data_IF_163974070769
#
_entry.id   IF_163974070769
#
_cell.length_a   1.000
_cell.length_b   1.000
_cell.length_c   1.000
_cell.angle_alpha   90.00
_cell.angle_beta   90.00
_cell.angle_gamma   90.00
#
_symmetry.space_group_name_H-M   'P 1'
#
loop_
_entity.id
_entity.type
_entity.pdbx_description
1 polymer ?
#
# COMPACT_ATOMS: atom_id res chain seq x y z
N UNK A 1 0.97 1.25 -13.90
CA UNK A 1 1.85 2.33 -14.08
C UNK A 1 2.09 3.13 -15.72
N UNK A 2 3.22 2.20 -16.18
CA UNK A 2 3.72 2.39 -17.46
C UNK A 2 2.83 2.86 -18.73
N UNK A 3 2.35 2.22 -18.77
CA UNK A 3 1.06 2.44 -19.76
C UNK A 3 0.46 3.45 -19.61
N UNK A 4 -0.66 3.96 -18.59
CA UNK A 4 -1.71 5.31 -18.65
C UNK A 4 -0.31 6.26 -18.15
N UNK A 5 0.71 6.32 -17.87
CA UNK A 5 1.78 7.57 -18.06
C UNK A 5 2.06 7.73 -19.58
N UNK A 6 2.55 6.83 -20.05
CA UNK A 6 3.09 6.90 -21.48
C UNK A 6 1.64 7.43 -22.18
N UNK A 7 0.59 6.89 -22.42
CA UNK A 7 -0.43 7.37 -22.85
C UNK A 7 -1.02 9.03 -22.12
N UNK A 8 -0.64 9.26 -21.30
CA UNK A 8 -1.21 10.77 -20.87
C UNK A 8 0.31 11.64 -21.74
N UNK A 9 1.39 11.10 -21.51
CA UNK A 9 2.64 12.13 -22.22
C UNK A 9 2.20 11.94 -24.31
N UNK A 10 1.64 11.12 -24.51
CA UNK A 10 1.51 10.96 -26.05
C UNK A 10 0.19 12.38 -26.26
N UNK A 11 -0.75 12.33 -25.44
CA UNK A 11 -1.60 13.18 -25.18
C UNK A 11 -1.66 14.74 -25.19
N UNK A 12 -0.26 15.09 -23.57
CA UNK A 12 -0.26 16.13 -23.69
C UNK A 12 1.33 16.73 -23.95
N UNK A 13 2.00 16.44 -24.94
CA UNK A 13 3.38 16.37 -25.52
C UNK A 13 3.96 17.95 -24.72
N UNK A 14 3.55 18.47 -24.43
CA UNK A 14 4.11 19.77 -23.47
C UNK A 14 3.94 19.71 -21.78
N UNK A 15 3.38 18.60 -21.51
CA UNK A 15 3.09 18.26 -19.91
C UNK A 15 4.73 18.46 -19.40
N UNK A 16 4.68 19.18 -18.29
CA UNK A 16 5.63 18.83 -17.51
C UNK A 16 5.11 18.05 -16.15
N UNK A 17 5.61 16.51 -16.32
CA UNK A 17 5.37 15.81 -15.55
C UNK A 17 6.52 15.70 -14.21
N UNK A 18 5.92 15.61 -13.12
CA UNK A 18 6.87 15.35 -11.81
C UNK A 18 6.55 14.38 -10.89
N UNK A 19 7.23 13.28 -11.00
CA UNK A 19 6.19 12.21 -10.30
C UNK A 19 6.99 11.62 -8.70
N UNK A 20 6.67 12.02 -7.67
CA UNK A 20 7.46 11.78 -6.50
C UNK A 20 6.71 10.51 -5.69
N UNK A 21 7.49 9.96 -5.35
CA UNK A 21 7.03 8.42 -4.85
C UNK A 21 7.57 8.48 -3.19
N UNK A 22 6.61 8.57 -2.23
CA UNK A 22 6.70 8.63 -0.55
C UNK A 22 5.88 8.21 0.23
N UNK A 23 5.99 8.02 1.21
CA UNK A 23 4.90 7.21 1.95
C UNK A 23 3.95 8.40 2.06
N UNK A 24 1.61 8.00 2.77
CA UNK A 24 0.89 8.72 2.38
C UNK A 24 0.87 10.13 3.41
N UNK A 25 1.44 10.00 4.47
CA UNK A 25 1.31 11.18 5.28
C UNK A 25 2.38 12.31 4.89
N UNK A 26 3.92 12.19 4.05
CA UNK A 26 4.28 12.70 3.34
C UNK A 26 3.73 13.47 1.87
N UNK A 27 3.22 12.53 1.44
CA UNK A 27 2.31 13.29 0.13
C UNK A 27 1.27 14.19 0.08
N UNK A 28 0.65 13.36 1.67
CA UNK A 28 -0.53 14.35 1.80
C UNK A 28 -0.09 16.03 2.93
N UNK A 29 0.87 16.02 3.14
CA UNK A 29 1.68 17.42 3.50
C UNK A 29 2.23 18.12 2.40
N UNK A 30 2.74 17.19 1.20
CA UNK A 30 3.19 18.14 0.12
C UNK A 30 1.96 18.47 -0.70
N UNK A 31 0.74 17.88 -0.59
CA UNK A 31 -0.29 17.89 -1.92
C UNK A 31 -0.92 19.64 -0.38
N UNK A 32 -0.99 19.50 0.57
CA UNK A 32 -1.46 20.50 1.73
C UNK A 32 -0.60 22.32 1.43
N UNK A 33 0.47 21.36 1.21
CA UNK A 33 1.52 22.73 0.67
C UNK A 33 1.78 23.28 -0.50
N UNK A 34 0.77 22.80 -1.50
CA UNK A 34 0.60 23.24 -2.76
C UNK A 34 2.03 22.41 -3.96
N UNK A 35 2.89 21.30 -2.84
CA UNK A 35 4.22 21.35 -4.09
C UNK A 35 3.39 19.96 -4.96
N UNK A 36 2.37 19.45 -4.43
CA UNK A 36 1.51 18.15 -5.36
C UNK A 36 0.29 18.66 -5.63
N UNK A 37 -0.34 18.71 -7.18
CA UNK A 37 -1.23 18.72 -7.73
C UNK A 37 -2.36 17.71 -7.12
N UNK A 38 -1.97 16.71 -7.16
CA UNK A 38 -2.66 15.53 -6.42
C UNK A 38 -1.71 14.44 -6.50
N UNK A 39 -2.76 13.26 -5.34
CA UNK A 39 -1.66 12.20 -5.01
C UNK A 39 -2.83 11.16 -5.37
N UNK A 40 -1.85 9.84 -5.84
CA UNK A 40 -2.12 8.34 -5.63
C UNK A 40 -2.18 7.94 -4.29
N UNK A 41 -2.80 7.90 -3.21
CA UNK A 41 -2.39 7.25 -2.17
C UNK A 41 -3.48 6.05 -1.75
N UNK A 42 -2.85 4.99 -0.45
CA UNK A 42 -3.19 3.59 0.30
C UNK A 42 -4.13 4.32 1.26
N UNK A 43 -4.26 4.04 2.46
CA UNK A 43 -4.42 4.02 3.99
C UNK A 43 -5.40 5.02 4.07
N UNK A 44 -5.26 5.46 5.42
CA UNK A 44 -6.40 5.89 5.82
C UNK A 44 -6.11 8.00 6.10
N UNK A 45 -6.89 8.73 5.70
CA UNK A 45 -6.71 9.82 5.41
C UNK A 45 -7.85 10.98 5.57
N UNK A 46 -8.31 12.02 6.26
CA UNK A 46 -9.37 13.09 6.74
C UNK A 46 -10.13 13.28 5.27
N UNK A 47 -10.99 12.34 4.94
CA UNK A 47 -12.08 12.52 3.69
C UNK A 47 -12.35 13.84 3.33
N UNK A 48 -12.95 14.71 4.72
CA UNK A 48 -13.62 15.97 4.56
C UNK A 48 -12.23 17.03 4.21
N UNK A 49 -10.91 16.86 4.29
CA UNK A 49 -9.55 17.87 3.80
C UNK A 49 -9.81 17.66 2.18
N UNK A 50 -9.94 16.58 1.49
CA UNK A 50 -9.86 16.67 -0.01
C UNK A 50 -11.19 15.82 -0.73
N UNK A 51 -11.11 16.14 -1.95
CA UNK A 51 -11.84 15.94 -3.41
C UNK A 51 -11.14 14.51 -3.53
N UNK A 52 -11.55 13.55 -3.68
CA UNK A 52 -11.28 12.21 -4.24
C UNK A 52 -12.19 11.38 -4.89
N UNK A 53 -11.55 10.38 -6.31
CA UNK A 53 -11.87 9.51 -6.73
C UNK A 53 -11.10 7.90 -6.11
N UNK A 54 -12.16 6.90 -5.99
CA UNK A 54 -11.35 5.08 -6.09
C UNK A 54 -10.53 5.01 -7.00
N UNK A 55 -9.38 5.46 -7.07
CA UNK A 55 -8.52 4.71 -8.00
C UNK A 55 -8.43 3.14 -8.50
N UNK A 56 -8.21 2.14 -7.21
CA UNK A 56 -8.45 0.80 -7.60
C UNK A 56 -8.79 -0.26 -6.32
N UNK A 57 -9.30 -0.56 -6.46
CA UNK A 57 -9.37 -1.34 -4.91
C UNK A 57 -8.43 -2.81 -5.24
N UNK A 58 -7.65 -3.25 -4.08
CA UNK A 58 -6.43 -4.14 -4.26
C UNK A 58 -6.68 -5.38 -3.16
N UNK A 59 -6.60 -6.18 -3.14
CA UNK A 59 -6.39 -7.28 -2.51
C UNK A 59 -4.80 -7.03 -1.43
N UNK A 60 -4.96 -7.09 0.01
CA UNK A 60 -4.09 -6.69 0.90
C UNK A 60 -3.49 -8.16 1.60
N UNK A 61 -2.48 -8.99 1.43
CA UNK A 61 -2.62 -10.10 1.83
C UNK A 61 -0.85 -10.15 2.50
N UNK A 62 -0.85 -11.49 3.71
CA UNK A 62 0.32 -11.56 4.55
C UNK A 62 0.78 -12.85 3.30
N UNK A 63 2.05 -12.71 3.80
CA UNK A 63 3.01 -13.74 2.87
C UNK A 63 4.18 -14.04 3.71
N UNK A 64 4.88 -15.02 3.09
CA UNK A 64 6.30 -15.67 3.95
C UNK A 64 7.20 -16.35 2.69
N UNK A 65 8.35 -16.81 3.10
CA UNK A 65 9.31 -17.59 1.59
C UNK A 65 8.53 -18.97 1.79
N UNK A 66 8.69 -19.54 0.60
CA UNK A 66 7.59 -21.00 0.88
C UNK A 66 8.45 -22.15 1.68
N UNK A 67 9.80 -21.50 2.20
CA UNK A 67 10.08 -22.47 3.16
C UNK A 67 10.18 -21.99 4.28
N UNK A 68 9.46 -21.17 4.00
CA UNK A 68 9.45 -20.62 6.14
C UNK A 68 8.76 -21.17 7.05
N UNK A 69 8.91 -21.84 8.33
CA UNK A 69 8.63 -22.62 9.18
C UNK A 69 7.82 -21.65 10.08
N UNK A 70 6.68 -21.87 10.34
CA UNK A 70 5.81 -21.31 11.42
C UNK A 70 6.26 -22.16 13.04
N UNK A 71 6.52 -21.42 14.07
CA UNK A 71 6.10 -22.20 15.13
C UNK A 71 5.16 -23.19 15.23
N UNK A 72 3.88 -22.86 14.97
CA UNK A 72 2.64 -23.65 15.39
C UNK A 72 1.54 -23.34 13.71
N UNK A 73 0.61 -23.67 13.24
CA UNK A 73 -0.19 -23.75 12.41
C UNK A 73 -0.70 -22.64 12.21
N UNK A 74 -0.97 -22.06 11.31
CA UNK A 74 -1.41 -20.75 11.49
C UNK A 74 -2.93 -20.62 10.01
N UNK A 75 -3.86 -20.52 10.99
CA UNK A 75 -5.24 -20.15 10.71
C UNK A 75 -6.11 -18.71 10.48
N UNK A 76 -5.48 -18.14 11.81
CA UNK A 76 -5.92 -16.83 12.07
C UNK A 76 -5.30 -15.84 12.17
N UNK A 77 -5.53 -14.49 12.16
CA UNK A 77 -4.31 -13.04 12.21
C UNK A 77 -3.53 -13.33 13.53
N UNK A 78 -4.19 -14.00 14.99
CA UNK A 78 -3.94 -14.24 16.22
C UNK A 78 -2.38 -15.36 15.95
N UNK A 79 -2.70 -16.09 15.35
CA UNK A 79 -1.54 -17.46 15.13
C UNK A 79 -0.55 -16.89 14.17
N UNK A 80 -0.12 -15.60 13.79
CA UNK A 80 0.68 -14.76 13.43
C UNK A 80 1.47 -13.75 14.40
N UNK A 81 1.03 -13.69 15.69
CA UNK A 81 1.80 -12.90 16.89
C UNK A 81 3.16 -13.81 17.40
N UNK A 82 3.20 -15.05 16.93
CA UNK A 82 4.66 -15.70 17.23
C UNK A 82 5.65 -15.07 16.67
N UNK A 83 5.40 -14.77 15.18
CA UNK A 83 6.52 -14.83 14.15
C UNK A 83 6.57 -13.00 14.22
N UNK A 84 8.04 -13.10 13.54
CA UNK A 84 8.21 -11.99 13.25
C UNK A 84 7.56 -11.05 12.58
N UNK A 85 7.12 -9.77 12.32
CA UNK A 85 6.84 -8.89 11.32
C UNK A 85 7.33 -7.87 11.04
N UNK A 86 7.56 -7.52 9.60
CA UNK A 86 8.58 -6.71 8.73
C UNK A 86 7.60 -5.71 8.54
N UNK A 87 7.79 -4.43 8.94
CA UNK A 87 6.26 -3.66 8.21
C UNK A 87 7.12 -2.24 8.53
N UNK A 88 6.48 -1.66 7.43
CA UNK A 88 6.69 -0.07 7.24
C UNK A 88 6.73 1.07 8.22
N UNK A 89 7.36 1.66 8.11
CA UNK A 89 7.67 3.27 9.11
C UNK A 89 6.21 3.48 9.19
N UNK A 90 6.22 4.55 10.41
CA UNK A 90 4.97 5.34 10.56
C UNK A 90 4.92 6.65 9.69
N UNK A 91 3.15 6.73 9.28
CA UNK A 91 2.85 7.53 8.44
C UNK A 91 3.15 6.48 6.66
N UNK A 92 3.44 5.39 6.74
CA UNK A 92 3.19 4.72 5.64
C UNK A 92 1.37 4.39 5.41
N UNK A 93 1.52 4.20 4.32
CA UNK A 93 -0.43 3.67 4.20
C UNK A 93 -0.65 2.53 4.49
N UNK A 94 0.14 1.47 4.15
CA UNK A 94 0.63 0.50 3.95
C UNK A 94 0.51 -0.16 5.50
N UNK A 95 1.42 1.15 6.15
CA UNK A 95 1.39 0.05 7.64
C UNK A 95 0.20 0.33 8.30
N UNK A 96 -0.57 1.91 8.11
CA UNK A 96 -2.40 2.02 8.56
C UNK A 96 -3.50 1.05 8.39
N UNK A 97 -3.01 0.25 6.83
CA UNK A 97 -4.09 -0.85 6.88
C UNK A 97 -4.45 -1.65 7.58
N UNK A 98 -2.43 -2.26 8.02
CA UNK A 98 -2.58 -3.17 9.07
C UNK A 98 -2.43 -3.01 9.86
N UNK A 99 -2.28 -1.38 10.63
CA UNK A 99 -2.77 -1.55 12.19
C UNK A 99 -4.17 -1.44 12.18
N UNK A 100 -5.18 -0.90 11.63
CA UNK A 100 -6.86 -1.14 11.46
C UNK A 100 -7.48 -2.04 11.29
N UNK A 101 -6.83 -3.35 10.73
CA UNK A 101 -6.99 -4.37 10.70
C UNK A 101 -6.30 -5.35 12.01
N UNK A 102 -5.65 -4.67 12.66
CA UNK A 102 -5.07 -5.48 13.55
C UNK A 102 -6.38 -4.96 15.30
N UNK A 103 -6.50 -3.17 14.88
CA UNK A 103 -7.04 -2.86 16.20
C UNK A 103 -8.90 -2.91 15.72
N UNK A 104 -9.13 -3.83 14.71
CA UNK A 104 -10.27 -4.43 14.47
C UNK A 104 -10.66 -5.47 15.09
N UNK A 105 -9.86 -6.23 15.76
CA UNK A 105 -8.92 -7.53 16.12
C UNK A 105 -8.70 -7.57 18.08
N UNK A 106 -8.91 -5.69 18.27
CA UNK A 106 -8.04 -5.65 19.16
C UNK A 106 -6.62 -6.04 19.64
N UNK A 107 -5.40 -5.96 18.61
CA UNK A 107 -4.31 -6.02 18.32
C UNK A 107 -3.66 -4.84 17.50
N UNK A 108 -2.59 -4.74 17.95
CA UNK A 108 -1.56 -4.19 17.04
C UNK A 108 -0.45 -4.54 16.99
N UNK A 109 0.63 -3.50 16.26
CA UNK A 109 2.27 -4.27 15.14
C UNK A 109 2.71 -4.69 17.20
N UNK A 110 2.50 -3.63 17.65
CA UNK A 110 3.89 -4.48 19.08
C UNK A 110 2.75 -5.65 19.33
N UNK A 111 2.31 -6.26 19.36
CA UNK A 111 1.22 -7.75 19.61
C UNK A 111 2.13 -8.54 18.91
N UNK A 112 3.11 -8.55 18.22
CA UNK A 112 4.06 -9.14 17.54
C UNK A 112 5.08 -9.47 18.39
N UNK A 113 5.20 -10.65 18.46
CA UNK A 113 6.47 -11.19 19.00
C UNK A 113 8.27 -10.80 19.03
N UNK A 114 8.18 -10.38 17.37
CA UNK A 114 9.36 -9.18 16.37
C UNK A 114 8.76 -8.49 15.92
N UNK A 115 9.11 -7.55 15.99
CA UNK A 115 8.75 -6.13 14.68
C UNK A 115 10.36 -5.86 14.30
N UNK A 116 10.08 -5.43 12.82
CA UNK A 116 11.12 -5.11 11.93
C UNK A 116 11.09 -4.00 11.40
N UNK A 117 11.24 -2.56 11.47
CA UNK A 117 10.87 -1.62 11.10
C UNK A 117 11.67 -0.57 9.79
N UNK A 118 11.20 -1.05 8.39
CA UNK A 118 11.92 -0.88 7.69
C UNK A 118 11.28 0.37 6.53
N UNK A 119 11.89 1.33 6.47
CA UNK A 119 11.19 2.39 5.45
C UNK A 119 11.21 2.66 3.79
N UNK A 120 11.59 0.59 3.70
CA UNK A 120 11.59 0.64 2.24
C UNK A 120 10.92 -0.52 2.15
N UNK A 121 9.78 -0.64 0.87
CA UNK A 121 8.85 -1.67 0.47
C UNK A 121 9.74 -2.83 -0.14
N UNK A 122 10.48 -2.23 -0.75
CA UNK A 122 11.42 -3.62 -1.33
C UNK A 122 12.72 -3.96 -1.07
N UNK A 123 12.80 -3.40 0.39
CA UNK A 123 13.86 -4.24 1.60
C UNK A 123 12.99 -5.04 2.41
N UNK A 124 11.64 -4.81 2.97
CA UNK A 124 10.88 -5.82 3.37
C UNK A 124 10.60 -7.11 2.16
N UNK A 125 10.18 -6.34 1.32
CA UNK A 125 9.94 -7.46 -0.07
C UNK A 125 11.56 -8.71 0.21
N UNK A 126 12.92 -8.69 -0.33
CA UNK A 126 13.67 -9.01 0.30
C UNK A 126 13.91 -9.75 0.84
N UNK A 127 13.56 -9.57 2.26
CA UNK A 127 13.98 -10.09 3.49
C UNK A 127 12.63 -11.09 3.56
N UNK A 128 11.54 -10.64 3.10
CA UNK A 128 10.40 -11.50 3.60
C UNK A 128 10.69 -13.06 2.41
N UNK A 129 11.31 -12.69 1.08
CA UNK A 129 11.60 -13.87 0.38
C UNK A 129 12.73 -14.47 0.88
N UNK A 130 14.03 -13.78 1.54
CA UNK A 130 14.95 -14.53 2.40
C UNK A 130 14.99 -15.41 3.30
N UNK A 131 13.44 -15.24 3.80
CA UNK A 131 12.65 -16.07 5.15
C UNK A 131 13.37 -15.31 6.30
N UNK A 132 13.14 -13.93 6.66
CA UNK A 132 13.67 -13.20 7.79
C UNK A 132 12.27 -13.35 8.45
N UNK A 133 11.56 -13.15 7.84
CA UNK A 133 10.01 -12.97 9.15
C UNK A 133 8.67 -12.99 7.51
N UNK A 134 7.44 -12.56 8.63
CA UNK A 134 6.26 -11.92 7.13
C UNK A 134 6.34 -10.77 6.85
N UNK A 135 5.87 -10.37 6.28
CA UNK A 135 4.82 -9.29 5.77
C UNK A 135 3.89 -9.10 5.23
N UNK A 136 2.70 -8.32 5.19
CA UNK A 136 1.20 -7.81 4.32
C UNK A 136 1.93 -6.61 3.42
N UNK A 137 1.22 -7.20 2.50
CA UNK A 137 1.64 -6.36 0.81
C UNK A 137 0.61 -6.63 -0.04
N UNK A 138 0.13 -5.33 -0.65
CA UNK A 138 -1.06 -5.42 -1.64
C UNK A 138 -0.47 -6.90 -2.93
N UNK A 139 -1.14 -7.07 -3.41
CA UNK A 139 -1.02 -8.69 -4.21
C UNK A 139 -0.25 -8.02 -5.31
N UNK A 140 -0.14 -6.98 -5.92
CA UNK A 140 0.18 -6.11 -7.29
C UNK A 140 1.49 -6.22 -6.94
N UNK A 141 2.26 -5.46 -5.77
CA UNK A 141 3.59 -5.61 -5.39
C UNK A 141 4.57 -6.75 -5.57
N UNK A 142 3.89 -7.94 -5.41
CA UNK A 142 4.37 -8.84 -4.85
C UNK A 142 4.09 -10.41 -5.85
N UNK A 143 3.57 -9.73 -7.02
CA UNK A 143 2.56 -10.80 -8.13
C UNK A 143 3.81 -11.68 -8.66
N UNK A 144 4.94 -11.14 -9.11
CA UNK A 144 5.74 -11.13 -9.70
C UNK A 144 6.73 -12.49 -8.55
N UNK A 145 7.17 -12.14 -7.35
CA UNK A 145 7.54 -12.84 -6.51
C UNK A 145 6.71 -14.29 -6.38
N UNK A 146 5.03 -13.94 -6.36
CA UNK A 146 4.26 -14.91 -6.05
C UNK A 146 4.69 -16.10 -7.35
N UNK A 147 4.30 -15.58 -8.00
CA UNK A 147 4.09 -16.41 -9.70
C UNK A 147 5.72 -17.06 -10.13
N UNK A 148 6.71 -16.36 -9.42
CA UNK A 148 7.88 -17.56 -9.60
C UNK A 148 8.17 -18.08 -8.20
N UNK A 149 7.33 -18.69 -7.55
CA UNK A 149 7.20 -19.05 -6.20
C UNK A 149 9.07 -18.87 -4.94
N UNK A 150 8.91 -17.53 -5.18
CA UNK A 150 9.85 -16.67 -4.38
C UNK A 150 9.53 -16.38 -2.78
N UNK A 151 7.60 -16.30 -3.19
CA UNK A 151 6.75 -16.00 -1.82
C UNK A 151 5.72 -16.73 -2.14
N UNK A 152 4.93 -17.35 -1.19
CA UNK A 152 3.68 -17.43 -0.81
C UNK A 152 2.54 -16.85 0.26
N UNK A 153 1.17 -16.83 -0.44
CA UNK A 153 0.13 -16.41 0.69
C UNK A 153 -0.09 -17.04 1.79
N UNK A 154 0.03 -16.15 3.10
CA UNK A 154 -0.52 -17.35 3.92
C UNK A 154 -1.85 -17.18 4.02
N UNK A 155 -2.64 -18.14 4.12
CA UNK A 155 -3.83 -18.26 3.72
C UNK A 155 -4.46 -18.19 5.65
N UNK A 156 -5.73 -17.39 5.39
CA UNK A 156 -6.01 -17.14 6.59
C UNK A 156 -7.58 -17.51 6.94
N UNK A 157 -8.25 -17.93 7.87
CA UNK A 157 -9.95 -18.12 7.82
C UNK A 157 -10.96 -16.62 7.94
N UNK A 158 -10.19 -16.39 8.53
CA UNK A 158 -10.89 -14.77 8.98
C UNK A 158 -10.93 -13.82 7.72
N UNK A 159 -10.54 -14.51 6.43
CA UNK A 159 -10.99 -13.83 5.16
C UNK A 159 -10.01 -12.17 4.75
N UNK A 160 -10.73 -12.40 3.23
CA UNK A 160 -9.72 -11.56 2.46
C UNK A 160 -9.47 -10.55 2.87
N UNK A 161 -8.55 -9.58 3.14
CA UNK A 161 -8.60 -7.96 3.15
C UNK A 161 -8.22 -7.30 1.74
N UNK A 162 -9.16 -6.17 1.73
CA UNK A 162 -9.32 -5.35 0.37
C UNK A 162 -9.24 -4.03 0.72
N UNK A 163 -8.78 -3.34 0.15
CA UNK A 163 -7.99 -1.84 0.29
C UNK A 163 -8.33 -0.78 -0.83
N UNK A 164 -8.50 -0.13 -1.08
CA UNK A 164 -8.60 1.14 -1.98
C UNK A 164 -7.39 1.90 -2.24
N UNK A 165 -7.14 2.20 -3.22
CA UNK A 165 -6.40 3.17 -3.56
C UNK A 165 -7.26 4.40 -3.87
N UNK A 166 -6.65 5.66 -3.25
CA UNK A 166 -7.61 6.62 -3.74
C UNK A 166 -6.64 7.89 -4.29
N UNK A 167 -7.20 8.56 -5.90
CA UNK A 167 -7.04 9.86 -6.27
C UNK A 167 -7.45 10.61 -5.61
N UNK A 168 -6.61 11.26 -5.00
CA UNK A 168 -7.03 12.77 -4.30
C UNK A 168 -6.07 14.32 -4.88
N UNK A 169 -7.36 15.63 -4.56
CA UNK A 169 -6.56 16.22 -4.77
C UNK A 169 -7.33 17.63 -3.38
N UNK A 170 -6.72 18.75 -3.16
CA UNK A 170 -7.12 19.33 -2.12
C UNK A 170 -8.45 19.99 -2.68
N UNK A 171 -9.49 20.17 -0.97
CA UNK A 171 -10.59 20.29 -1.86
C UNK A 171 -11.11 21.85 -2.57
N UNK A 172 -12.15 21.78 -3.15
CA UNK A 172 -11.99 23.47 -3.41
C UNK A 172 -11.40 23.33 -4.60
N UNK A 173 -10.44 22.71 -5.08
CA UNK A 173 -9.88 23.16 -5.85
C UNK A 173 -10.10 23.66 -7.76
N UNK A 174 -9.45 25.16 -8.03
CA UNK A 174 -10.06 25.38 -9.45
C UNK A 174 -9.86 24.61 -10.80
N UNK A 175 -9.25 23.74 -10.18
CA UNK A 175 -8.07 22.71 -11.27
C UNK A 175 -8.92 21.06 -11.11
N UNK A 176 -10.07 21.57 -10.36
CA UNK A 176 -10.68 19.69 -9.70
C UNK A 176 -11.06 19.15 -11.39
N UNK A 177 -11.82 19.91 -12.17
CA UNK A 177 -12.12 19.30 -13.93
C UNK A 177 -10.88 19.09 -14.61
N UNK A 178 -9.81 19.31 -14.58
CA UNK A 178 -8.37 18.90 -15.08
C UNK A 178 -7.88 17.49 -14.36
N UNK A 179 -8.33 17.55 -13.12
CA UNK A 179 -7.62 16.58 -12.21
C UNK A 179 -8.84 15.47 -12.44
N UNK A 180 -9.60 15.55 -13.05
CA UNK A 180 -10.93 14.26 -13.23
C UNK A 180 -10.40 13.54 -14.71
N UNK A 181 -9.96 14.66 -15.64
CA UNK A 181 -9.46 14.19 -16.77
C UNK A 181 -8.53 13.49 -16.75
N UNK A 182 -7.33 13.76 -15.74
CA UNK A 182 -5.99 13.28 -15.36
C UNK A 182 -6.04 11.74 -15.14
N UNK A 183 -7.56 12.02 -13.95
CA UNK A 183 -7.80 10.27 -13.38
C UNK A 183 -7.94 9.33 -14.65
N UNK A 184 -9.10 10.08 -15.40
CA UNK A 184 -9.48 9.10 -16.22
C UNK A 184 -8.51 8.44 -17.19
N UNK A 185 -7.43 9.11 -17.84
CA UNK A 185 -6.44 9.08 -18.31
C UNK A 185 -5.24 8.04 -17.48
N UNK A 186 -5.60 7.71 -16.24
CA UNK A 186 -4.53 6.83 -15.53
C UNK A 186 -5.15 6.12 -15.21
N UNK A 187 -6.41 6.11 -15.25
CA UNK A 187 -7.72 5.08 -14.90
C UNK A 187 -7.33 3.64 -15.88
N UNK A 188 -7.74 4.26 -16.96
CA UNK A 188 -7.91 3.33 -18.53
C UNK A 188 -9.16 3.52 -18.84
#
# INVERSE_FOLDING_TARGET
MPGPLLHLLEREPDIRLRMLTANTQELLRLLDQGELDFAIVEGYFDRQAYDSLTYCIQPYLPVCAPFYQFERPVQRMEDLLGERLLVREPGSGTRNVLERVLEERNLNVQSFRRLSELGSLNAIKKLVCAGAGISFFYRPVVQAELDAGQLQEIFLEDGSIFHDFTFLWRQGSVFAPYYREIFHLLHG
#
